data_IF_662181590109
#
_entry.id   IF_662181590109
#
_cell.length_a   1.000
_cell.length_b   1.000
_cell.length_c   1.000
_cell.angle_alpha   90.00
_cell.angle_beta   90.00
_cell.angle_gamma   90.00
#
_symmetry.space_group_name_H-M   'P 1'
#
loop_
_entity.id
_entity.type
_entity.pdbx_description
1 polymer ?
#
# COMPACT_ATOMS: atom_id res chain seq x y z
N UNK A 1 -60.52 39.43 -2.73
CA UNK A 1 -60.52 39.42 -3.80
C UNK A 1 -58.70 40.45 -4.41
N UNK A 2 -58.90 41.61 -3.41
CA UNK A 2 -57.78 42.15 -3.83
C UNK A 2 -56.35 41.86 -3.39
N UNK A 3 -56.48 41.09 -2.10
CA UNK A 3 -55.12 40.29 -1.85
C UNK A 3 -54.84 39.09 -2.42
N UNK A 4 -55.70 39.04 -3.47
CA UNK A 4 -55.77 37.73 -4.73
C UNK A 4 -54.97 38.26 -5.78
N UNK A 5 -55.29 38.85 -6.39
CA UNK A 5 -55.20 40.47 -7.19
C UNK A 5 -53.44 40.69 -7.15
N UNK A 6 -52.92 41.12 -5.71
CA UNK A 6 -51.90 41.69 -5.18
C UNK A 6 -50.77 40.27 -5.34
N UNK A 7 -51.23 39.25 -4.66
CA UNK A 7 -50.29 38.02 -4.93
C UNK A 7 -50.10 37.55 -6.11
N UNK A 8 -51.08 37.52 -7.18
CA UNK A 8 -51.16 37.51 -8.55
C UNK A 8 -49.82 38.72 -9.51
N UNK A 9 -49.96 39.74 -9.10
CA UNK A 9 -48.89 40.41 -9.34
C UNK A 9 -47.76 40.70 -9.13
N UNK A 10 -47.49 40.00 -7.67
CA UNK A 10 -46.20 39.89 -6.87
C UNK A 10 -45.84 38.47 -7.39
N UNK A 11 -46.35 37.68 -8.19
CA UNK A 11 -45.80 36.43 -8.31
C UNK A 11 -45.55 36.89 -10.04
N UNK A 12 -45.89 37.07 -10.70
CA UNK A 12 -45.68 37.79 -11.87
C UNK A 12 -44.31 38.50 -12.04
N UNK A 13 -44.43 39.87 -11.29
CA UNK A 13 -43.18 40.39 -11.07
C UNK A 13 -41.60 39.30 -10.71
N UNK A 14 -42.11 38.90 -9.92
CA UNK A 14 -41.09 37.68 -9.23
C UNK A 14 -40.13 37.04 -10.44
N UNK A 15 -41.57 36.41 -11.51
CA UNK A 15 -40.80 35.62 -12.91
C UNK A 15 -40.55 36.65 -14.17
N UNK A 16 -41.06 37.71 -13.74
CA UNK A 16 -40.47 38.52 -14.70
C UNK A 16 -39.01 38.56 -14.47
N UNK A 17 -38.60 39.43 -13.05
CA UNK A 17 -36.73 38.98 -12.68
C UNK A 17 -36.50 38.44 -12.73
N UNK A 18 -36.79 36.63 -12.50
CA UNK A 18 -36.50 35.81 -12.74
C UNK A 18 -36.08 35.79 -14.21
N UNK A 19 -36.70 36.09 -15.30
CA UNK A 19 -36.51 35.79 -16.41
C UNK A 19 -35.67 36.81 -16.71
N UNK A 20 -35.49 37.71 -16.60
CA UNK A 20 -34.43 38.90 -16.83
C UNK A 20 -32.81 38.72 -17.08
N UNK A 21 -32.94 38.45 -15.26
CA UNK A 21 -31.77 37.20 -14.37
C UNK A 21 -31.42 36.18 -15.26
N UNK A 22 -32.31 35.62 -15.77
CA UNK A 22 -31.83 34.35 -16.41
C UNK A 22 -31.27 34.43 -18.12
N UNK A 23 -31.74 35.52 -18.74
CA UNK A 23 -31.46 36.08 -19.97
C UNK A 23 -29.87 36.80 -19.67
N UNK A 24 -29.53 37.44 -18.78
CA UNK A 24 -28.07 37.90 -18.35
C UNK A 24 -27.30 36.63 -18.48
N UNK A 25 -27.26 35.85 -17.49
CA UNK A 25 -26.57 34.63 -17.56
C UNK A 25 -26.98 33.89 -18.95
N UNK A 26 -27.48 33.68 -19.66
CA UNK A 26 -27.64 32.67 -20.71
C UNK A 26 -26.31 32.48 -21.73
N UNK A 27 -25.94 34.35 -21.73
CA UNK A 27 -24.58 33.97 -22.45
C UNK A 27 -23.45 33.00 -21.85
N UNK A 28 -23.40 33.16 -20.73
CA UNK A 28 -22.22 32.51 -20.17
C UNK A 28 -22.22 31.37 -19.75
N UNK A 29 -23.44 30.27 -20.07
CA UNK A 29 -23.80 28.91 -19.77
C UNK A 29 -22.78 27.77 -19.95
N UNK A 30 -22.29 28.13 -21.11
CA UNK A 30 -21.26 27.71 -21.59
C UNK A 30 -19.85 27.28 -20.26
N UNK A 31 -19.31 28.76 -19.54
CA UNK A 31 -18.74 29.16 -19.53
C UNK A 31 -18.38 28.48 -17.83
N UNK A 32 -19.36 29.17 -17.53
CA UNK A 32 -20.12 28.38 -16.15
C UNK A 32 -20.07 26.81 -16.05
N UNK A 33 -20.77 26.32 -16.77
CA UNK A 33 -20.40 24.92 -17.40
C UNK A 33 -19.14 24.69 -17.44
N UNK A 34 -18.45 24.67 -18.18
CA UNK A 34 -16.74 24.58 -18.12
C UNK A 34 -16.26 24.72 -16.86
N UNK A 35 -16.29 25.66 -16.11
CA UNK A 35 -15.78 26.06 -14.99
C UNK A 35 -16.11 25.14 -13.56
N UNK A 36 -17.41 24.64 -13.59
CA UNK A 36 -17.93 23.74 -12.74
C UNK A 36 -17.36 22.13 -13.01
N UNK A 37 -17.28 21.69 -14.47
CA UNK A 37 -16.57 20.23 -14.76
C UNK A 37 -15.02 20.82 -14.43
N UNK A 38 -14.00 22.37 -14.65
CA UNK A 38 -13.13 22.21 -14.07
C UNK A 38 -12.82 21.89 -12.02
N UNK A 39 -13.71 22.79 -11.43
CA UNK A 39 -13.93 22.87 -10.14
C UNK A 39 -14.38 20.84 -9.60
N UNK A 40 -14.50 20.62 -10.44
CA UNK A 40 -15.52 19.20 -9.78
C UNK A 40 -13.97 17.75 -10.04
N UNK A 41 -13.18 18.78 -11.30
CA UNK A 41 -11.81 17.68 -11.65
C UNK A 41 -11.03 18.10 -10.23
N UNK A 42 -10.56 19.27 -9.83
CA UNK A 42 -10.05 19.69 -9.15
C UNK A 42 -10.30 19.13 -7.44
N UNK A 43 -11.42 19.05 -7.01
CA UNK A 43 -11.92 18.40 -5.83
C UNK A 43 -11.53 17.17 -5.77
N UNK A 44 -12.05 16.48 -7.14
CA UNK A 44 -11.15 14.58 -7.28
C UNK A 44 -10.20 14.58 -6.96
N UNK A 45 -9.33 15.80 -7.26
CA UNK A 45 -7.24 14.93 -7.41
C UNK A 45 -7.41 15.91 -5.64
N UNK A 46 -7.61 16.46 -5.17
CA UNK A 46 -7.85 17.09 -4.11
C UNK A 46 -8.31 15.98 -2.85
N UNK A 47 -9.07 15.44 -3.40
CA UNK A 47 -9.98 14.24 -2.60
C UNK A 47 -9.00 12.90 -2.74
N UNK A 48 -8.36 12.31 -4.03
CA UNK A 48 -7.54 11.56 -4.36
C UNK A 48 -6.00 11.73 -2.88
N UNK A 49 -5.69 12.81 -2.99
CA UNK A 49 -4.34 12.89 -2.41
C UNK A 49 -4.56 13.14 -0.99
N UNK A 50 -5.49 13.51 -0.43
CA UNK A 50 -5.98 13.63 1.07
C UNK A 50 -6.31 11.86 1.27
N UNK A 51 -6.91 11.07 0.83
CA UNK A 51 -6.61 9.85 0.58
C UNK A 51 -5.47 9.11 0.99
N UNK A 52 -4.69 9.54 0.13
CA UNK A 52 -3.35 8.81 -0.27
C UNK A 52 -2.45 9.65 1.67
N UNK A 53 -2.87 10.94 1.95
CA UNK A 53 -2.01 11.66 2.83
C UNK A 53 -2.31 10.67 4.39
N UNK A 54 -3.82 10.67 4.60
CA UNK A 54 -4.78 10.23 5.87
C UNK A 54 -4.57 8.90 5.50
N UNK A 55 -4.42 7.81 4.54
CA UNK A 55 -4.71 6.18 4.48
C UNK A 55 -3.46 5.72 4.55
N UNK A 56 -2.57 6.31 3.75
CA UNK A 56 -0.91 6.08 3.54
C UNK A 56 -0.98 5.19 1.79
N UNK A 57 -1.81 5.53 1.77
CA UNK A 57 -2.38 4.86 0.11
C UNK A 57 -1.13 5.48 -0.97
N UNK A 58 -0.92 4.17 -1.93
CA UNK A 58 -0.51 4.41 -3.13
C UNK A 58 -1.42 4.36 -4.64
N UNK A 59 -0.38 4.89 -5.20
CA UNK A 59 -0.77 4.80 -6.82
C UNK A 59 -0.02 3.36 -7.19
N UNK A 60 -0.69 2.58 -7.46
CA UNK A 60 -0.29 1.28 -8.33
C UNK A 60 0.72 1.10 -9.23
N UNK A 61 1.14 -0.14 -9.70
CA UNK A 61 1.48 0.39 -10.75
C UNK A 61 0.90 -0.99 -12.02
N UNK A 62 0.29 -0.05 -13.22
CA UNK A 62 -0.33 -1.04 -14.07
C UNK A 62 0.58 -2.13 -14.92
N UNK A 63 0.18 -3.14 -14.83
CA UNK A 63 0.68 -4.40 -15.80
C UNK A 63 -0.20 -4.99 -16.76
N UNK A 64 0.26 -4.89 -17.88
CA UNK A 64 -0.28 -5.23 -19.17
C UNK A 64 -0.73 -6.64 -19.54
N UNK A 65 0.19 -7.50 -18.56
CA UNK A 65 0.20 -8.82 -18.70
C UNK A 65 -0.77 -9.42 -17.68
N UNK A 66 -1.65 -8.75 -17.30
CA UNK A 66 -2.43 -9.22 -15.94
C UNK A 66 -2.03 -9.62 -14.36
N UNK A 67 -0.68 -9.30 -14.31
CA UNK A 67 -0.07 -9.56 -12.71
C UNK A 67 -0.31 -8.56 -11.94
N UNK A 68 -1.20 -9.35 -10.80
CA UNK A 68 -0.93 -8.91 -9.50
C UNK A 68 -0.16 -9.26 -8.48
N UNK A 69 0.44 -8.21 -8.15
CA UNK A 69 1.46 -8.54 -6.99
C UNK A 69 0.91 -7.05 -5.86
N UNK A 70 0.49 -7.40 -4.88
CA UNK A 70 -0.19 -6.66 -3.77
C UNK A 70 0.37 -6.41 -2.39
N UNK A 71 1.62 -5.47 -2.09
CA UNK A 71 2.31 -5.45 -1.21
C UNK A 71 1.50 -5.01 0.26
N UNK A 72 1.18 -5.76 1.23
CA UNK A 72 0.50 -5.47 2.26
C UNK A 72 -0.55 -4.33 2.08
N UNK A 73 -1.47 -5.43 0.98
CA UNK A 73 -2.73 -4.94 0.93
C UNK A 73 -3.75 -4.93 1.94
N UNK A 74 -4.52 -3.76 2.21
CA UNK A 74 -5.45 -3.65 3.14
C UNK A 74 -7.00 -3.47 2.52
N UNK A 75 -7.96 -4.20 2.99
CA UNK A 75 -9.66 -4.11 2.95
C UNK A 75 -9.65 -2.32 3.29
N UNK A 76 -10.43 -1.84 1.58
CA UNK A 76 -10.29 -0.03 2.22
C UNK A 76 -11.51 0.07 3.38
N UNK A 77 -12.53 -0.76 3.42
CA UNK A 77 -13.66 -0.31 4.43
C UNK A 77 -14.25 -1.57 5.61
N UNK A 78 -12.78 -2.55 5.71
CA UNK A 78 -12.79 -2.28 7.43
C UNK A 78 -11.43 -1.69 8.31
N UNK A 79 -12.29 -1.25 9.16
CA UNK A 79 -11.36 -0.84 10.53
C UNK A 79 -10.44 -2.21 10.93
N UNK A 80 -8.92 -1.47 10.87
CA UNK A 80 -8.15 -2.23 11.32
C UNK A 80 -7.32 -3.41 10.66
N UNK A 81 -7.91 -3.44 9.12
CA UNK A 81 -7.28 -4.56 8.70
C UNK A 81 -6.21 -4.87 8.65
N UNK A 82 -6.18 -5.91 8.62
CA UNK A 82 -4.62 -7.29 8.62
C UNK A 82 -4.07 -6.68 7.39
N UNK A 83 -2.65 -6.48 7.20
CA UNK A 83 -2.13 -6.15 5.67
C UNK A 83 -1.95 -7.82 5.46
N UNK A 84 -1.83 -7.93 4.12
CA UNK A 84 -1.80 -8.53 3.53
C UNK A 84 -1.25 -8.89 1.98
N UNK A 85 0.18 -9.66 1.84
CA UNK A 85 0.56 -9.71 0.49
C UNK A 85 -0.10 -10.93 -0.56
N UNK A 86 -0.39 -10.53 -1.99
CA UNK A 86 -0.95 -11.06 -2.89
C UNK A 86 0.07 -11.03 -4.06
N UNK A 87 0.00 -12.86 -4.30
CA UNK A 87 0.97 -12.57 -6.19
C UNK A 87 0.15 -13.63 -6.66
N UNK A 88 -0.29 -12.76 -7.88
CA UNK A 88 -0.87 -13.81 -8.92
C UNK A 88 -0.32 -13.41 -10.32
N UNK A 89 0.89 -14.22 -10.63
CA UNK A 89 1.63 -13.71 -11.93
C UNK A 89 1.08 -14.75 -13.12
N UNK A 90 1.92 -14.97 -14.05
CA UNK A 90 1.70 -15.27 -15.08
C UNK A 90 1.83 -16.74 -14.90
N UNK A 91 2.62 -16.99 -14.15
CA UNK A 91 2.98 -18.93 -13.97
C UNK A 91 1.54 -19.48 -12.85
N UNK A 92 0.28 -18.13 -12.88
CA UNK A 92 -0.71 -19.08 -12.34
C UNK A 92 -2.04 -18.12 -12.72
N UNK A 93 -2.78 -19.76 -12.67
CA UNK A 93 -4.39 -19.00 -13.80
C UNK A 93 -5.44 -19.38 -12.44
N UNK A 94 -5.20 -19.97 -11.21
CA UNK A 94 -6.25 -20.08 -9.69
C UNK A 94 -5.40 -19.95 -8.70
N UNK A 95 -6.12 -19.34 -7.66
CA UNK A 95 -5.89 -19.26 -6.66
C UNK A 95 -6.66 -20.23 -5.63
N UNK A 96 -7.01 -20.97 -4.97
CA UNK A 96 -8.16 -21.66 -3.89
C UNK A 96 -7.69 -21.56 -2.46
N UNK A 97 -8.58 -20.69 -2.15
CA UNK A 97 -8.16 -20.83 -0.73
C UNK A 97 -8.83 -21.10 0.16
N UNK A 98 -8.16 -22.38 0.88
CA UNK A 98 -9.15 -23.69 1.66
C UNK A 98 -9.63 -22.86 3.13
N UNK A 99 -9.63 -23.98 3.76
CA UNK A 99 -9.84 -23.64 5.39
C UNK A 99 -11.75 -22.99 6.08
N UNK A 100 -11.53 -22.54 7.13
CA UNK A 100 -12.79 -22.55 7.70
C UNK A 100 -13.38 -20.90 7.74
N UNK A 101 -14.92 -20.89 7.35
CA UNK A 101 -15.06 -19.50 6.95
C UNK A 101 -14.56 -18.12 7.63
N UNK A 102 -14.54 -18.56 8.95
CA UNK A 102 -14.38 -17.56 9.91
C UNK A 102 -12.85 -17.21 10.01
N UNK A 103 -11.97 -17.43 8.78
CA UNK A 103 -10.84 -17.03 8.77
C UNK A 103 -10.78 -15.60 8.50
N UNK A 104 -11.74 -15.45 7.55
CA UNK A 104 -11.88 -13.90 6.68
C UNK A 104 -11.22 -14.51 4.68
N UNK A 105 -11.82 -15.48 4.38
CA UNK A 105 -11.53 -16.44 2.83
C UNK A 105 -12.37 -15.19 2.06
N UNK A 106 -13.17 -14.90 2.34
CA UNK A 106 -14.55 -13.79 1.30
C UNK A 106 -13.64 -12.43 2.04
N UNK A 107 -13.22 -11.70 2.48
CA UNK A 107 -12.81 -10.51 3.09
C UNK A 107 -11.52 -10.41 2.42
N UNK A 108 -10.63 -11.54 2.08
CA UNK A 108 -9.68 -11.38 0.82
C UNK A 108 -9.87 -11.36 -0.38
N UNK A 109 -10.62 -12.31 -0.63
CA UNK A 109 -11.94 -11.93 -2.27
C UNK A 109 -12.02 -10.68 -2.94
N UNK A 110 -13.05 -9.87 -1.83
CA UNK A 110 -13.33 -8.99 -1.63
C UNK A 110 -12.34 -7.44 -1.75
N UNK A 111 -11.35 -7.79 -0.86
CA UNK A 111 -10.07 -6.94 -0.54
C UNK A 111 -9.51 -6.96 -2.14
N UNK A 112 -9.48 -8.43 -2.63
CA UNK A 112 -8.33 -8.24 -4.30
C UNK A 112 -9.49 -7.57 -5.04
N UNK A 113 -10.35 -7.85 -5.23
CA UNK A 113 -11.80 -7.03 -6.38
C UNK A 113 -11.76 -6.10 -6.08
N UNK A 114 -11.97 -5.51 -4.81
CA UNK A 114 -12.07 -3.40 -4.72
C UNK A 114 -11.02 -3.18 -4.66
N UNK A 115 -9.68 -3.60 -4.76
CA UNK A 115 -8.33 -3.02 -4.76
C UNK A 115 -8.17 -2.97 -6.56
N UNK A 116 -8.68 -4.25 -6.72
CA UNK A 116 -8.33 -3.84 -8.65
C UNK A 116 -9.31 -3.07 -9.12
N UNK A 117 -10.41 -3.09 -8.60
CA UNK A 117 -11.45 -2.07 -9.40
C UNK A 117 -11.30 -0.45 -9.19
N UNK A 118 -11.10 -0.48 -7.30
CA UNK A 118 -10.29 1.21 -7.25
C UNK A 118 -9.04 1.81 -7.94
N UNK A 119 -8.05 0.74 -8.73
CA UNK A 119 -7.23 1.11 -9.33
C UNK A 119 -7.59 1.15 -11.20
N UNK A 120 -8.31 0.46 -11.42
CA UNK A 120 -8.87 0.78 -13.12
C UNK A 120 -9.46 1.64 -12.73
N UNK A 121 -10.29 2.40 -11.90
CA UNK A 121 -11.02 3.32 -11.79
C UNK A 121 -10.38 4.59 -11.62
N UNK A 122 -8.73 4.78 -10.95
CA UNK A 122 -8.06 5.89 -11.41
C UNK A 122 -7.92 5.94 -9.64
N UNK A 123 -7.90 5.64 -8.69
CA UNK A 123 -8.35 5.31 -7.16
C UNK A 123 -6.81 5.05 -6.75
N UNK A 124 -6.04 5.44 -5.93
CA UNK A 124 -5.15 5.11 -4.77
C UNK A 124 -5.72 3.69 -3.94
N UNK A 125 -4.83 2.96 -3.73
CA UNK A 125 -4.63 1.88 -3.38
C UNK A 125 -4.42 1.36 -1.90
N UNK A 126 -5.25 0.98 -0.55
CA UNK A 126 -4.39 0.70 0.29
C UNK A 126 -3.43 -0.26 0.56
N UNK A 127 -2.10 -0.32 0.26
CA UNK A 127 -0.81 -1.17 0.18
C UNK A 127 0.19 -0.32 -0.09
N UNK A 128 1.35 -1.14 0.02
CA UNK A 128 2.81 -1.17 0.15
C UNK A 128 3.00 -0.20 -1.38
N UNK A 129 4.07 0.90 -1.32
CA UNK A 129 5.21 0.93 -2.65
C UNK A 129 5.57 0.20 -3.52
N UNK A 130 5.06 -0.35 -4.70
CA UNK A 130 6.00 -1.37 -5.36
C UNK A 130 5.05 -2.17 -6.03
N UNK A 131 3.45 -1.93 -5.35
CA UNK A 131 2.43 -3.12 -5.96
C UNK A 131 2.11 -2.89 -7.03
N UNK A 132 1.77 -3.76 -7.76
CA UNK A 132 1.40 -4.12 -9.94
C UNK A 132 -0.21 -4.53 -9.49
N UNK A 133 -0.88 -3.84 -10.05
CA UNK A 133 -2.10 -4.60 -10.78
C UNK A 133 -2.78 -4.43 -12.19
N UNK A 134 -2.81 -6.05 -12.31
CA UNK A 134 -3.31 -6.04 -13.78
C UNK A 134 -4.50 -5.16 -14.45
N UNK A 135 -4.50 -5.66 -15.56
CA UNK A 135 -5.56 -4.84 -16.47
C UNK A 135 -6.25 -5.73 -16.90
N UNK A 136 -7.77 -5.71 -16.43
CA UNK A 136 -8.66 -6.69 -16.54
C UNK A 136 -9.90 -5.84 -17.76
N UNK A 137 -10.44 -6.32 -18.47
CA UNK A 137 -11.53 -5.88 -19.45
C UNK A 137 -12.92 -5.70 -18.78
N UNK A 138 -12.65 -7.17 -17.58
CA UNK A 138 -14.47 -7.38 -16.55
C UNK A 138 -13.65 -7.80 -15.28
N UNK A 139 -14.40 -7.46 -14.90
CA UNK A 139 -14.11 -8.20 -13.15
C UNK A 139 -15.52 -8.83 -12.67
N UNK A 140 -15.77 -10.39 -13.23
CA UNK A 140 -16.73 -11.24 -12.45
C UNK A 140 -16.47 -11.31 -10.41
N UNK A 141 -17.97 -11.35 -10.21
CA UNK A 141 -17.45 -11.60 -8.32
C UNK A 141 -19.20 -12.95 -8.22
N UNK A 142 -19.18 -13.80 -7.71
CA UNK A 142 -20.21 -14.33 -6.98
C UNK A 142 -19.37 -14.64 -5.28
N UNK A 143 -20.28 -13.33 -5.29
CA UNK A 143 -19.71 -13.66 -3.67
C UNK A 143 -21.25 -12.96 -2.82
N UNK A 144 -21.53 -14.22 -2.12
CA UNK A 144 -23.12 -13.99 -1.59
C UNK A 144 -22.65 -14.40 0.23
N UNK A 145 -23.70 -13.51 0.64
CA UNK A 145 -24.38 -13.71 2.17
C UNK A 145 -25.02 -14.95 2.21
N UNK A 146 -24.56 -16.08 2.90
CA UNK A 146 -25.46 -17.01 2.75
C UNK A 146 -26.33 -17.33 4.15
N UNK A 147 -26.03 -16.30 4.67
CA UNK A 147 -26.95 -16.45 6.14
C UNK A 147 -28.21 -16.10 6.52
N UNK A 148 -28.67 -16.35 5.17
CA UNK A 148 -30.41 -16.67 5.38
C UNK A 148 -30.65 -18.02 5.70
N UNK A 149 -30.74 -18.46 6.46
CA UNK A 149 -31.70 -20.05 6.86
C UNK A 149 -32.74 -20.65 6.40
N UNK A 150 -33.09 -19.94 5.13
CA UNK A 150 -34.64 -20.06 4.97
C UNK A 150 -34.49 -20.69 3.66
N UNK A 151 -33.22 -20.93 2.71
CA UNK A 151 -33.47 -21.37 1.59
C UNK A 151 -31.94 -22.15 0.92
N UNK A 152 -32.00 -22.87 1.69
CA UNK A 152 -30.37 -24.06 1.01
C UNK A 152 -30.62 -24.34 0.13
N UNK A 153 -31.23 -24.83 -0.84
CA UNK A 153 -31.22 -25.45 -2.38
C UNK A 153 -31.80 -24.05 -3.32
N UNK A 154 -32.29 -23.08 -2.49
CA UNK A 154 -32.55 -21.28 -3.61
C UNK A 154 -31.01 -21.22 -3.53
N UNK A 155 -30.15 -20.98 -2.57
CA UNK A 155 -28.82 -20.51 -2.77
C UNK A 155 -27.71 -21.28 -3.75
N UNK A 156 -27.97 -22.78 -3.18
CA UNK A 156 -27.54 -23.66 -4.72
C UNK A 156 -27.52 -23.37 -6.11
N UNK A 157 -29.04 -23.53 -6.23
CA UNK A 157 -29.23 -23.23 -7.58
C UNK A 157 -28.90 -21.41 -8.07
N UNK A 158 -28.99 -20.37 -6.47
CA UNK A 158 -28.61 -18.90 -7.46
C UNK A 158 -27.46 -18.70 -7.77
N UNK A 159 -26.53 -19.72 -7.00
CA UNK A 159 -25.20 -19.61 -6.72
C UNK A 159 -24.65 -20.08 -8.75
N UNK A 160 -25.07 -21.16 -8.67
CA UNK A 160 -24.99 -22.22 -10.24
C UNK A 160 -24.98 -21.07 -11.37
N UNK A 161 -26.24 -20.43 -10.85
CA UNK A 161 -27.35 -19.48 -12.45
C UNK A 161 -26.51 -18.15 -12.32
N UNK A 162 -25.86 -17.60 -11.48
CA UNK A 162 -25.04 -16.80 -11.39
C UNK A 162 -23.17 -17.35 -12.40
N UNK A 163 -22.98 -18.48 -11.71
CA UNK A 163 -22.16 -19.11 -11.89
C UNK A 163 -21.85 -19.34 -13.75
N UNK A 164 -23.11 -20.10 -14.13
CA UNK A 164 -23.06 -20.10 -15.46
C UNK A 164 -23.17 -19.07 -16.16
N UNK A 165 -24.44 -17.81 -16.23
CA UNK A 165 -23.94 -16.60 -16.76
C UNK A 165 -22.51 -15.90 -17.09
N UNK A 166 -21.88 -15.95 -15.64
CA UNK A 166 -20.22 -15.19 -15.77
C UNK A 166 -19.77 -15.96 -16.62
N UNK A 167 -19.72 -17.89 -16.66
CA UNK A 167 -18.82 -18.51 -17.47
C UNK A 167 -18.99 -18.34 -19.21
N UNK A 168 -20.02 -18.03 -19.38
CA UNK A 168 -20.91 -17.56 -20.78
C UNK A 168 -20.06 -16.27 -21.20
N UNK A 169 -19.78 -15.53 -20.20
CA UNK A 169 -19.19 -14.36 -20.20
C UNK A 169 -17.55 -14.30 -20.77
N UNK A 170 -17.10 -14.74 -19.42
CA UNK A 170 -15.72 -14.37 -19.42
C UNK A 170 -14.46 -14.73 -20.27
N UNK A 171 -13.58 -14.40 -20.21
CA UNK A 171 -12.97 -14.27 -21.71
C UNK A 171 -11.44 -14.33 -20.57
N UNK A 172 -10.32 -14.53 -21.57
CA UNK A 172 -8.49 -14.28 -21.17
C UNK A 172 -8.43 -13.04 -20.42
N UNK A 173 -9.36 -11.94 -20.54
CA UNK A 173 -8.91 -10.74 -20.00
C UNK A 173 -9.58 -10.51 -18.67
N UNK A 174 -10.39 -11.41 -18.40
CA UNK A 174 -11.97 -11.23 -16.83
C UNK A 174 -10.61 -11.76 -15.89
N UNK A 175 -11.14 -10.97 -14.63
CA UNK A 175 -10.68 -11.75 -13.62
C UNK A 175 -11.99 -12.11 -12.66
N UNK A 176 -12.09 -13.17 -12.37
CA UNK A 176 -12.84 -14.47 -11.52
C UNK A 176 -12.70 -14.44 -10.01
N UNK A 177 -13.87 -14.36 -9.13
CA UNK A 177 -13.45 -13.89 -8.08
C UNK A 177 -15.16 -14.83 -7.52
N UNK A 178 -15.01 -16.34 -6.71
CA UNK A 178 -16.04 -17.21 -6.92
C UNK A 178 -15.85 -17.38 -5.45
N UNK A 179 -16.74 -17.20 -4.11
CA UNK A 179 -16.65 -17.71 -3.05
C UNK A 179 -17.85 -18.90 -2.37
N UNK A 180 -17.31 -19.19 -1.69
CA UNK A 180 -17.92 -21.02 -1.37
C UNK A 180 -18.35 -21.94 -2.91
N UNK A 181 -17.53 -21.73 -4.08
CA UNK A 181 -17.78 -23.06 -4.59
C UNK A 181 -18.06 -24.00 -4.52
N UNK A 182 -18.87 -24.48 -5.30
CA UNK A 182 -19.61 -25.71 -5.00
C UNK A 182 -20.73 -25.46 -3.66
N UNK A 183 -21.12 -24.58 -2.98
CA UNK A 183 -21.47 -25.00 -1.31
C UNK A 183 -23.08 -25.20 -1.41
N UNK A 184 -23.65 -25.15 -1.14
CA UNK A 184 -25.22 -25.74 -0.87
C UNK A 184 -25.40 -27.01 -1.62
N UNK A 185 -24.58 -28.13 -1.59
CA UNK A 185 -25.45 -28.99 -2.18
C UNK A 185 -24.69 -30.53 -1.35
N UNK A 186 -24.44 -31.35 -1.93
CA UNK A 186 -24.26 -33.33 -1.52
C UNK A 186 -22.74 -32.66 -1.48
N UNK A 187 -21.66 -32.81 -0.55
CA UNK A 187 -20.26 -32.50 -0.94
C UNK A 187 -19.84 -32.90 -1.64
N UNK A 188 -19.71 -34.42 -1.88
CA UNK A 188 -18.86 -35.16 -2.88
C UNK A 188 -19.19 -34.12 -4.75
N UNK A 189 -20.79 -34.17 -4.69
CA UNK A 189 -21.18 -33.55 -6.11
C UNK A 189 -20.50 -31.73 -6.36
N UNK A 190 -20.27 -31.38 -4.93
CA UNK A 190 -20.40 -30.03 -4.77
C UNK A 190 -18.74 -29.39 -5.13
N UNK A 191 -17.94 -30.70 -4.59
CA UNK A 191 -16.34 -30.69 -4.74
C UNK A 191 -15.65 -31.29 -6.14
N UNK A 192 -16.85 -32.24 -6.84
CA UNK A 192 -16.42 -32.77 -8.32
C UNK A 192 -16.74 -31.29 -9.18
N UNK A 193 -18.33 -31.09 -8.85
CA UNK A 193 -18.12 -29.35 -9.50
C UNK A 193 -17.12 -28.50 -9.55
N UNK A 194 -17.22 -27.90 -8.08
CA UNK A 194 -16.08 -26.68 -8.32
C UNK A 194 -14.48 -27.55 -8.75
N UNK A 195 -14.37 -28.72 -8.68
CA UNK A 195 -12.95 -29.09 -9.58
C UNK A 195 -13.02 -28.66 -11.66
N UNK A 196 -14.37 -29.28 -11.27
CA UNK A 196 -14.53 -29.07 -13.22
C UNK A 196 -14.99 -27.89 -13.49
N UNK A 197 -15.14 -26.83 -12.73
CA UNK A 197 -15.04 -25.41 -13.39
C UNK A 197 -14.15 -24.70 -13.09
N UNK A 198 -12.79 -25.47 -11.96
CA UNK A 198 -11.55 -24.49 -11.90
C UNK A 198 -11.20 -25.00 -13.08
N UNK A 199 -11.15 -26.64 -13.32
CA UNK A 199 -10.65 -26.92 -14.23
C UNK A 199 -10.46 -26.37 -15.67
N UNK A 200 -11.89 -26.23 -16.20
CA UNK A 200 -12.33 -25.16 -17.53
C UNK A 200 -11.98 -24.09 -17.61
N UNK A 201 -11.65 -23.14 -16.52
CA UNK A 201 -11.30 -21.32 -16.07
C UNK A 201 -9.56 -21.73 -16.18
N UNK A 202 -9.27 -22.83 -15.82
CA UNK A 202 -7.62 -23.19 -15.98
C UNK A 202 -7.50 -23.37 -17.29
N UNK A 203 -8.03 -24.43 -18.26
CA UNK A 203 -7.55 -24.33 -19.33
C UNK A 203 -7.81 -23.19 -20.54
N UNK A 204 -9.20 -22.14 -19.82
CA UNK A 204 -9.41 -20.95 -20.78
C UNK A 204 -8.25 -19.57 -20.36
N UNK A 205 -7.28 -20.18 -19.41
CA UNK A 205 -6.68 -19.16 -18.85
C UNK A 205 -7.26 -18.03 -18.47
N UNK A 206 -8.16 -18.10 -17.17
CA UNK A 206 -8.87 -17.21 -16.85
C UNK A 206 -8.28 -16.75 -15.31
N UNK A 207 -7.70 -15.84 -14.94
CA UNK A 207 -7.40 -15.73 -13.70
C UNK A 207 -8.20 -15.57 -12.60
N UNK A 208 -8.27 -16.67 -11.83
CA UNK A 208 -10.12 -16.78 -10.61
C UNK A 208 -8.85 -16.87 -9.57
N UNK A 209 -9.51 -16.45 -8.70
CA UNK A 209 -9.71 -16.38 -6.87
C UNK A 209 -10.99 -17.41 -6.66
N UNK A 210 -10.45 -18.20 -5.97
CA UNK A 210 -11.58 -18.74 -5.67
C UNK A 210 -12.03 -19.41 -4.05
N UNK A 211 -12.84 -19.33 -3.04
CA UNK A 211 -12.58 -20.04 -1.96
C UNK A 211 -13.52 -21.13 -1.75
N UNK A 212 -13.11 -22.20 -0.94
CA UNK A 212 -13.75 -23.38 -0.71
C UNK A 212 -13.31 -24.21 0.71
N UNK A 213 -14.33 -24.97 1.39
CA UNK A 213 -14.26 -25.62 2.45
C UNK A 213 -13.96 -27.40 1.91
N UNK A 214 -13.78 -27.44 0.80
CA UNK A 214 -13.97 -29.09 0.45
C UNK A 214 -12.46 -29.47 0.24
N UNK A 215 -12.29 -30.53 1.05
CA UNK A 215 -10.43 -31.24 1.17
C UNK A 215 -9.99 -31.64 -0.08
N UNK A 216 -10.73 -31.95 -0.90
CA UNK A 216 -10.65 -32.82 -2.51
C UNK A 216 -9.79 -31.25 -3.10
N UNK A 217 -10.30 -30.07 -3.16
CA UNK A 217 -9.43 -28.89 -3.78
C UNK A 217 -8.38 -28.64 -3.46
N UNK A 218 -7.70 -29.07 -2.36
CA UNK A 218 -6.46 -29.42 -1.26
C UNK A 218 -5.39 -29.64 -2.70
N UNK A 219 -5.67 -31.42 -2.64
CA UNK A 219 -5.16 -31.78 -3.58
C UNK A 219 -5.09 -31.41 -4.88
N UNK A 220 -6.04 -31.20 -5.22
CA UNK A 220 -6.12 -30.44 -6.67
C UNK A 220 -5.02 -28.87 -6.87
N UNK A 221 -5.14 -27.90 -6.20
CA UNK A 221 -4.24 -27.25 -5.69
C UNK A 221 -3.04 -27.72 -6.16
N UNK A 222 -2.71 -28.69 -5.00
CA UNK A 222 -0.82 -29.44 -5.21
C UNK A 222 -0.35 -29.97 -6.32
N UNK A 223 -0.85 -30.75 -6.90
CA UNK A 223 -1.34 -31.28 -8.11
C UNK A 223 -1.21 -31.02 -9.85
N UNK A 224 -2.02 -29.75 -9.71
CA UNK A 224 -2.49 -29.15 -11.22
C UNK A 224 -1.75 -27.80 -11.19
N UNK A 225 -0.93 -27.89 -12.09
CA UNK A 225 0.00 -27.16 -13.05
C UNK A 225 -0.48 -25.78 -13.14
N UNK A 226 -0.21 -24.35 -12.40
CA UNK A 226 -1.10 -23.02 -12.35
C UNK A 226 -1.83 -22.70 -11.83
N UNK A 227 -2.15 -23.70 -10.59
CA UNK A 227 -3.32 -23.88 -9.20
C UNK A 227 -2.36 -23.63 -8.46
N UNK A 228 -2.54 -22.53 -7.78
CA UNK A 228 -2.12 -22.24 -6.38
C UNK A 228 -3.09 -22.73 -4.78
N UNK A 229 -2.53 -23.60 -3.85
CA UNK A 229 -3.41 -23.12 -2.12
C UNK A 229 -2.70 -22.04 -1.99
N UNK A 230 -4.17 -21.68 -1.18
CA UNK A 230 -3.55 -20.43 -0.30
C UNK A 230 -5.19 -21.02 1.16
N UNK A 231 -4.25 -20.28 2.18
CA UNK A 231 -5.25 -20.39 3.27
C UNK A 231 -5.27 -19.24 4.29
N UNK A 232 -6.03 -19.46 5.11
CA UNK A 232 -6.26 -17.94 6.57
C UNK A 232 -5.24 -18.68 7.93
N UNK A 233 -4.70 -17.86 7.98
CA UNK A 233 -3.59 -18.23 9.25
C UNK A 233 -4.87 -18.33 10.13
N UNK A 234 -4.87 -19.29 11.19
CA UNK A 234 -5.71 -19.27 12.54
C UNK A 234 -4.51 -19.91 13.75
N UNK A 235 -4.73 -18.65 14.93
CA UNK A 235 -3.97 -19.48 16.10
C UNK A 235 -4.89 -20.11 16.89
N UNK A 236 -4.33 -21.37 16.97
CA UNK A 236 -4.45 -22.74 17.52
C UNK A 236 -3.85 -22.33 19.23
N UNK A 237 -3.41 -21.53 19.70
CA UNK A 237 -3.09 -21.18 20.96
C UNK A 237 -4.20 -20.11 21.31
N UNK A 238 -4.54 -19.60 21.29
CA UNK A 238 -5.95 -18.42 20.90
C UNK A 238 -7.58 -18.31 20.48
N UNK A 239 -7.07 -19.68 19.78
CA UNK A 239 -8.53 -20.06 18.94
C UNK A 239 -9.35 -18.90 18.37
N UNK A 240 -8.34 -17.88 17.73
CA UNK A 240 -8.95 -17.10 17.08
C UNK A 240 -7.94 -16.86 15.40
N UNK A 241 -9.43 -16.34 14.65
CA UNK A 241 -8.47 -16.09 13.01
C UNK A 241 -7.50 -15.02 13.43
N UNK A 242 -6.29 -15.15 12.76
CA UNK A 242 -5.31 -13.85 12.77
C UNK A 242 -5.78 -12.82 11.34
N UNK A 243 -6.33 -13.51 10.37
CA UNK A 243 -6.77 -12.90 9.27
C UNK A 243 -5.26 -12.96 8.37
N UNK A 244 -4.71 -13.72 8.45
CA UNK A 244 -3.62 -13.25 7.81
C UNK A 244 -3.69 -14.18 6.88
N UNK A 245 -3.15 -13.70 5.36
CA UNK A 245 -3.30 -14.70 3.96
C UNK A 245 -2.37 -15.38 3.90
N UNK A 246 -2.37 -16.55 3.60
CA UNK A 246 -1.08 -17.73 3.29
C UNK A 246 -0.81 -18.09 2.37
N UNK A 247 -0.56 -17.72 0.94
CA UNK A 247 -0.25 -18.32 -0.23
C UNK A 247 0.85 -19.17 -0.54
N UNK A 248 0.46 -20.07 -1.06
CA UNK A 248 1.33 -21.81 -1.21
C UNK A 248 0.69 -22.69 -0.05
N UNK A 249 0.24 -22.42 0.62
CA UNK A 249 -0.29 -23.39 1.62
C UNK A 249 -1.88 -23.47 1.82
N UNK A 250 -1.96 -24.70 1.82
CA UNK A 250 -3.64 -25.20 1.82
C UNK A 250 -3.90 -25.09 3.22
N UNK A 251 -5.04 -24.98 3.41
CA UNK A 251 -5.60 -24.73 5.05
C UNK A 251 -5.68 -26.36 5.70
N UNK A 252 -5.73 -25.84 7.15
CA UNK A 252 -5.48 -26.90 7.85
C UNK A 252 -7.34 -26.73 8.46
N UNK A 253 -7.73 -28.15 8.66
CA UNK A 253 -9.23 -28.46 9.30
C UNK A 253 -8.32 -28.70 11.05
N UNK A 254 -8.93 -27.94 11.98
CA UNK A 254 -8.38 -27.60 13.58
C UNK A 254 -9.78 -27.63 14.24
N UNK A 255 -10.52 -28.09 13.68
CA UNK A 255 -11.81 -28.95 14.38
C UNK A 255 -11.85 -29.83 15.38
N UNK A 256 -10.52 -30.59 15.65
CA UNK A 256 -10.46 -31.71 16.81
C UNK A 256 -10.00 -30.73 18.07
N UNK A 257 -8.42 -29.73 17.12
CA UNK A 257 -8.05 -28.97 18.00
C UNK A 257 -9.00 -28.29 18.97
N UNK A 258 -10.14 -27.45 18.18
CA UNK A 258 -10.36 -26.53 18.90
C UNK A 258 -11.66 -26.94 19.80
N UNK A 259 -12.38 -28.50 19.31
CA UNK A 259 -13.70 -29.36 19.72
C UNK A 259 -12.59 -29.48 21.53
N UNK A 260 -11.27 -30.03 21.47
CA UNK A 260 -10.56 -30.40 22.49
C UNK A 260 -10.31 -29.61 23.70
N UNK A 261 -10.33 -27.94 23.45
CA UNK A 261 -9.95 -26.94 24.10
C UNK A 261 -11.42 -26.44 24.37
N UNK A 262 -12.47 -26.37 23.87
CA UNK A 262 -14.15 -26.39 24.40
C UNK A 262 -14.36 -26.88 25.40
N UNK A 263 -13.68 -28.56 25.50
CA UNK A 263 -14.03 -29.06 26.98
C UNK A 263 -14.71 -30.62 26.13
N UNK A 264 -14.73 -30.80 24.94
CA UNK A 264 -14.66 -32.05 24.23
C UNK A 264 -14.15 -33.12 24.97
N UNK A 265 -14.49 -34.01 25.13
CA UNK A 265 -13.34 -35.14 26.43
C UNK A 265 -12.32 -35.51 25.17
N UNK A 266 -11.27 -36.30 24.97
CA UNK A 266 -9.76 -36.64 25.04
C UNK A 266 -10.84 -37.98 24.53
N UNK A 267 -11.16 -38.54 24.70
CA UNK A 267 -11.84 -40.20 23.76
C UNK A 267 -12.39 -39.94 23.25
N UNK A 268 -13.48 -38.68 23.27
CA UNK A 268 -14.36 -38.27 22.06
C UNK A 268 -14.00 -38.07 20.80
N UNK A 269 -12.63 -36.89 21.06
CA UNK A 269 -11.41 -36.59 20.19
C UNK A 269 -11.16 -37.55 19.07
N UNK A 270 -10.44 -38.63 20.19
CA UNK A 270 -9.83 -39.44 19.79
C UNK A 270 -10.23 -40.55 19.05
N UNK A 271 -11.45 -40.79 19.51
CA UNK A 271 -12.48 -41.88 18.60
C UNK A 271 -12.79 -41.02 17.25
N UNK A 272 -12.97 -40.13 16.93
CA UNK A 272 -13.56 -39.19 15.79
C UNK A 272 -12.35 -39.14 15.08
N UNK A 273 -11.12 -39.13 15.81
CA UNK A 273 -9.76 -38.77 14.61
C UNK A 273 -9.59 -40.07 14.40
N UNK A 274 -10.18 -41.13 14.68
CA UNK A 274 -9.74 -42.42 14.03
C UNK A 274 -10.68 -43.11 12.86
N UNK A 275 -11.65 -42.35 12.75
CA UNK A 275 -13.03 -42.40 12.00
C UNK A 275 -12.69 -41.97 10.56
N UNK A 276 -11.49 -40.68 10.48
CA UNK A 276 -10.99 -40.46 9.49
C UNK A 276 -10.24 -40.71 8.60
N UNK A 277 -10.11 -41.63 7.60
CA UNK A 277 -9.01 -42.46 6.77
C UNK A 277 -7.67 -41.46 6.94
N UNK A 278 -7.11 -41.60 7.06
CA UNK A 278 -5.42 -40.77 7.13
C UNK A 278 -4.75 -40.93 5.76
N UNK A 279 -5.19 -40.41 4.76
CA UNK A 279 -4.37 -39.61 3.40
C UNK A 279 -3.23 -39.20 4.37
N UNK A 280 -2.22 -39.62 5.41
CA UNK A 280 -1.18 -39.16 5.68
C UNK A 280 -0.23 -38.55 5.05
N UNK A 281 -0.04 -38.87 4.05
CA UNK A 281 1.19 -38.28 3.17
C UNK A 281 0.51 -37.42 2.87
N UNK A 282 -0.55 -36.95 2.53
CA UNK A 282 -0.97 -35.24 2.00
C UNK A 282 -0.81 -34.43 3.23
N UNK A 283 -1.02 -34.70 4.28
CA UNK A 283 -1.16 -33.81 6.03
C UNK A 283 -0.18 -34.01 6.16
N UNK A 284 0.58 -34.90 6.05
CA UNK A 284 2.10 -34.04 6.05
C UNK A 284 3.33 -33.55 5.28
N UNK A 285 2.75 -33.52 4.02
CA UNK A 285 3.07 -32.82 3.19
C UNK A 285 2.95 -31.08 3.44
N UNK A 286 1.59 -31.30 3.62
CA UNK A 286 0.75 -29.51 4.29
C UNK A 286 1.28 -28.76 5.33
N UNK A 287 2.16 -29.95 6.34
CA UNK A 287 2.32 -29.67 7.99
C UNK A 287 3.97 -28.98 7.50
N UNK A 288 4.59 -29.79 7.03
CA UNK A 288 6.10 -29.47 6.14
C UNK A 288 5.85 -28.00 5.25
N UNK A 289 4.75 -27.92 4.36
CA UNK A 289 4.72 -26.62 3.73
C UNK A 289 4.36 -25.18 4.73
N UNK A 290 3.56 -25.86 5.84
CA UNK A 290 3.16 -24.43 6.72
C UNK A 290 3.99 -24.16 7.29
N UNK A 291 5.04 -25.10 8.39
CA UNK A 291 6.08 -24.67 9.04
C UNK A 291 7.09 -23.87 8.47
N UNK A 292 7.72 -24.28 7.03
CA UNK A 292 8.74 -23.90 5.84
C UNK A 292 8.03 -22.10 5.51
N UNK A 293 6.81 -22.14 5.13
CA UNK A 293 6.02 -20.94 5.11
C UNK A 293 6.23 -19.79 6.39
N UNK A 294 5.48 -20.56 7.35
CA UNK A 294 5.50 -19.61 8.27
C UNK A 294 7.04 -18.68 9.38
N UNK A 295 7.99 -19.74 8.47
CA UNK A 295 9.91 -19.60 8.84
C UNK A 295 9.81 -18.43 8.27
N UNK A 296 9.88 -18.73 6.51
CA UNK A 296 10.05 -18.04 6.01
C UNK A 296 9.43 -16.66 5.80
N UNK A 297 7.80 -16.66 6.30
CA UNK A 297 7.04 -15.01 6.74
C UNK A 297 7.87 -14.21 8.02
N UNK A 298 8.06 -15.51 8.83
CA UNK A 298 9.09 -14.55 9.95
C UNK A 298 10.44 -13.81 10.00
N UNK A 299 11.21 -14.81 8.61
CA UNK A 299 12.63 -14.06 8.35
C UNK A 299 12.06 -12.98 7.41
N UNK A 300 10.84 -12.51 6.48
CA UNK A 300 10.94 -12.05 5.88
C UNK A 300 10.30 -10.23 6.58
N UNK A 301 9.35 -10.34 7.72
CA UNK A 301 8.95 -10.10 8.40
C UNK A 301 9.93 -9.07 9.38
N UNK A 302 11.50 -9.84 9.69
CA UNK A 302 12.25 -9.06 10.57
C UNK A 302 13.64 -8.80 9.55
N UNK A 303 13.70 -8.40 8.08
CA UNK A 303 13.77 -7.81 6.98
C UNK A 303 13.73 -6.68 6.88
N UNK A 304 12.39 -6.40 7.23
CA UNK A 304 11.37 -5.88 6.74
C UNK A 304 11.40 -4.93 7.81
N UNK A 305 11.71 -4.95 9.44
CA UNK A 305 12.11 -4.38 10.30
C UNK A 305 13.32 -3.67 10.33
N UNK A 306 14.38 -4.43 10.02
CA UNK A 306 15.66 -3.91 10.06
C UNK A 306 15.73 -3.18 8.53
N UNK A 307 14.66 -3.18 7.20
CA UNK A 307 15.05 -2.27 5.95
C UNK A 307 13.97 -1.02 6.44
N UNK A 308 12.91 -0.98 7.26
CA UNK A 308 12.64 0.11 7.90
C UNK A 308 13.98 1.00 8.87
N UNK A 309 14.03 0.00 10.28
CA UNK A 309 15.16 0.85 10.95
C UNK A 309 16.63 1.49 9.36
N UNK A 310 17.06 1.01 8.63
CA UNK A 310 18.01 1.58 8.09
C UNK A 310 17.47 2.68 7.05
N UNK A 311 16.20 2.78 6.87
CA UNK A 311 15.73 3.53 6.07
C UNK A 311 15.30 5.05 6.78
N UNK A 312 14.88 4.93 8.36
CA UNK A 312 14.91 6.04 9.45
C UNK A 312 16.78 6.33 9.92
N UNK A 313 17.56 5.13 9.70
CA UNK A 313 19.07 6.01 9.94
C UNK A 313 19.68 6.41 8.99
N UNK A 314 19.42 6.02 7.72
CA UNK A 314 20.02 6.85 6.24
C UNK A 314 18.89 8.36 6.60
N UNK A 315 17.77 8.54 6.67
CA UNK A 315 17.40 9.99 6.78
C UNK A 315 17.72 10.96 8.04
N UNK A 316 18.28 10.19 8.77
CA UNK A 316 18.54 11.20 10.34
C UNK A 316 20.27 11.29 10.10
N UNK A 317 20.89 10.52 9.29
CA UNK A 317 22.48 10.74 9.22
C UNK A 317 22.65 11.74 7.98
N UNK A 318 21.31 11.40 6.65
CA UNK A 318 21.17 12.77 5.87
C UNK A 318 21.10 14.16 6.41
N UNK A 319 20.10 13.61 7.54
CA UNK A 319 19.92 15.21 8.27
C UNK A 319 21.14 15.76 8.91
N UNK A 320 22.11 14.79 9.38
CA UNK A 320 23.30 15.27 10.26
C UNK A 320 24.18 15.76 9.21
N UNK A 321 24.43 15.19 8.15
CA UNK A 321 25.37 15.53 7.31
C UNK A 321 25.45 17.00 6.57
N UNK A 322 24.14 16.62 6.26
CA UNK A 322 23.07 18.36 5.71
C UNK A 322 23.61 19.70 7.09
N UNK A 323 23.39 19.17 8.13
CA UNK A 323 23.68 20.38 9.16
C UNK A 323 25.01 20.22 9.53
N UNK A 324 26.19 19.36 9.42
CA UNK A 324 27.97 19.22 9.19
C UNK A 324 28.16 20.31 8.42
N UNK A 325 27.79 20.08 6.79
CA UNK A 325 27.74 20.98 5.88
C UNK A 325 27.65 22.28 6.03
N UNK A 326 26.39 22.74 6.65
CA UNK A 326 26.01 24.00 6.78
C UNK A 326 26.92 24.87 8.01
N UNK A 327 27.06 24.21 9.63
CA UNK A 327 27.66 24.66 10.11
C UNK A 327 29.48 25.32 9.55
N UNK A 328 29.78 23.33 8.59
CA UNK A 328 31.30 23.84 7.74
C UNK A 328 31.08 25.25 7.24
N UNK A 329 30.37 25.53 6.13
CA UNK A 329 29.98 26.62 5.62
C UNK A 329 30.34 27.96 6.24
N UNK A 330 29.23 27.72 7.69
CA UNK A 330 28.88 28.90 8.39
C UNK A 330 30.92 29.38 9.00
N UNK A 331 31.16 28.45 9.26
CA UNK A 331 32.53 28.25 9.85
C UNK A 331 33.62 28.75 9.32
N UNK A 332 33.57 28.26 7.85
CA UNK A 332 34.46 28.58 6.90
C UNK A 332 34.53 30.41 6.12
N UNK A 333 33.15 30.60 6.21
CA UNK A 333 32.81 32.43 5.84
C UNK A 333 33.16 33.02 7.07
N UNK A 334 33.11 32.57 8.43
CA UNK A 334 33.34 33.70 9.61
C UNK A 334 34.94 33.74 9.36
N UNK A 335 35.35 32.61 8.96
CA UNK A 335 37.38 32.59 8.88
C UNK A 335 37.68 33.33 7.69
N UNK A 336 37.07 33.42 6.99
CA UNK A 336 37.22 34.35 5.94
C UNK A 336 36.92 35.88 6.03
N UNK A 337 36.15 36.49 6.83
CA UNK A 337 35.84 37.20 7.14
C UNK A 337 36.34 38.22 8.53
N UNK A 338 37.11 36.58 9.30
CA UNK A 338 38.33 37.37 9.83
C UNK A 338 39.87 37.87 8.97
N UNK A 339 39.92 36.62 8.12
CA UNK A 339 41.13 36.77 7.06
C UNK A 339 40.97 38.41 6.79
N UNK A 340 39.74 38.22 6.08
CA UNK A 340 40.16 39.65 5.46
C UNK A 340 39.62 41.04 6.27
N UNK A 341 39.37 41.07 7.38
CA UNK A 341 39.60 42.10 8.26
C UNK A 341 41.01 42.36 8.82
N UNK A 342 41.95 41.30 9.16
CA UNK A 342 43.14 40.90 9.25
C UNK A 342 43.76 42.01 8.32
N UNK A 343 43.42 41.55 6.88
CA UNK A 343 44.07 41.85 5.87
C UNK A 343 44.15 43.84 5.61
N UNK A 344 43.03 44.15 5.73
CA UNK A 344 42.48 45.05 6.13
C UNK A 344 43.16 46.46 6.86
N UNK A 345 42.91 45.42 7.54
CA UNK A 345 43.94 46.16 9.32
C UNK A 345 45.51 46.44 8.92
N UNK A 346 45.89 45.56 8.44
CA UNK A 346 47.44 45.07 8.00
C UNK A 346 47.28 46.23 7.25
N UNK A 347 47.07 46.51 5.74
CA UNK A 347 46.82 47.49 4.95
C UNK A 347 46.49 49.08 5.05
N UNK A 348 45.75 49.25 6.19
CA UNK A 348 45.63 50.36 6.94
C UNK A 348 46.85 50.57 7.53
N UNK A 349 47.34 50.41 8.23
CA UNK A 349 48.37 50.29 9.19
C UNK A 349 49.84 50.38 8.30
N UNK A 350 50.01 49.85 7.03
CA UNK A 350 50.89 49.98 5.98
C UNK A 350 50.33 51.24 5.50
N UNK A 351 49.84 51.65 5.04
CA UNK A 351 49.61 53.16 4.21
C UNK A 351 49.43 54.19 5.36
N UNK A 352 49.53 54.18 6.93
CA UNK A 352 49.53 55.14 7.79
C UNK A 352 51.22 55.03 7.72
N UNK A 353 51.85 53.83 8.15
CA UNK A 353 53.60 53.83 7.93
C UNK A 353 54.14 54.88 6.70
N UNK A 354 53.77 54.38 5.57
CA UNK A 354 54.05 54.71 4.39
C UNK A 354 54.10 56.35 4.14
N UNK A 355 52.61 57.36 4.44
CA UNK A 355 52.25 58.54 4.75
C UNK A 355 53.29 59.24 5.72
N UNK A 356 53.96 58.64 6.66
CA UNK A 356 54.57 59.09 7.91
C UNK A 356 56.00 59.29 7.11
N UNK A 357 56.13 58.04 6.60
CA UNK A 357 57.55 57.97 6.15
C UNK A 357 57.32 59.27 4.82
N UNK A 358 56.68 59.20 3.91
CA UNK A 358 56.83 60.15 2.93
C UNK A 358 56.55 61.85 3.43
N UNK A 359 55.78 62.13 4.56
CA UNK A 359 56.07 63.34 5.47
C UNK A 359 57.21 63.89 5.88
N UNK A 360 58.05 63.25 5.94
CA UNK A 360 59.70 63.93 6.82
C UNK A 360 60.32 63.72 5.00
N UNK A 361 61.30 64.86 5.45
CA UNK A 361 61.98 65.21 4.34
C UNK A 361 63.73 64.93 4.05
N UNK A 362 63.86 64.09 5.21
CA UNK A 362 65.06 63.50 5.60
C UNK A 362 64.53 62.11 6.57
N UNK A 363 65.13 60.80 6.04
CA UNK A 363 64.74 59.66 7.01
C UNK A 363 65.94 59.21 7.70
N UNK A 364 66.53 58.89 8.94
CA UNK A 364 67.27 58.81 9.94
C UNK A 364 66.93 57.24 9.35
N UNK A 365 68.33 56.53 9.24
CA UNK A 365 68.34 54.91 9.21
C UNK A 365 67.65 53.98 10.24
N UNK A 366 67.48 54.90 11.76
CA UNK A 366 67.05 54.11 12.93
C UNK A 366 65.17 54.16 12.34
N UNK A 367 64.74 54.77 11.91
CA UNK A 367 63.17 55.20 11.66
C UNK A 367 62.76 54.23 10.28
N UNK A 368 63.81 54.26 9.75
CA UNK A 368 63.49 52.75 8.62
C UNK A 368 63.39 51.22 9.11
N UNK A 369 64.22 51.13 9.98
CA UNK A 369 64.36 49.96 10.90
C UNK A 369 62.78 49.75 11.89
N UNK A 370 63.04 50.74 12.53
CA UNK A 370 61.65 50.69 13.41
C UNK A 370 60.58 50.62 12.53
N UNK A 371 60.04 51.00 11.45
CA UNK A 371 58.93 50.96 10.30
C UNK A 371 59.37 49.60 9.78
N UNK A 372 60.44 48.84 9.27
CA UNK A 372 60.06 47.60 8.80
C UNK A 372 60.02 46.30 10.03
N UNK A 373 60.54 46.95 11.14
CA UNK A 373 60.06 45.89 12.53
C UNK A 373 58.35 46.63 12.84
N UNK A 374 57.79 47.30 12.68
CA UNK A 374 56.02 47.33 12.78
C UNK A 374 55.80 46.52 11.68
N UNK A 375 56.61 46.52 10.27
CA UNK A 375 55.45 45.82 9.18
C UNK A 375 55.72 44.41 9.62
N UNK A 376 56.98 44.18 9.96
CA UNK A 376 56.62 42.49 10.27
C UNK A 376 56.23 41.89 11.64
N UNK A 377 55.69 42.93 12.94
CA UNK A 377 54.84 42.56 13.52
C UNK A 377 53.53 42.42 13.06
N UNK A 378 52.79 42.93 12.04
CA UNK A 378 51.47 42.66 11.31
C UNK A 378 51.49 41.48 10.83
N UNK A 379 52.76 40.91 10.14
CA UNK A 379 52.46 39.17 9.89
C UNK A 379 51.42 38.42 10.30
N UNK A 380 50.42 37.79 10.72
CA UNK A 380 50.08 36.62 11.02
C UNK A 380 50.71 35.68 11.73
N UNK A 381 50.74 35.27 12.57
CA UNK A 381 51.41 33.78 13.33
C UNK A 381 50.92 32.99 12.64
N UNK A 382 52.06 32.05 12.31
CA UNK A 382 51.42 30.91 11.67
C UNK A 382 50.67 30.09 12.83
N UNK A 383 49.13 29.47 12.36
CA UNK A 383 48.29 28.86 13.38
C UNK A 383 49.08 27.42 12.57
N UNK A 384 49.29 26.65 13.77
CA UNK A 384 49.89 25.56 14.04
C UNK A 384 48.21 24.29 13.46
N UNK A 385 47.93 24.34 12.45
CA UNK A 385 46.89 23.13 12.32
C UNK A 385 46.84 21.57 12.53
N UNK A 386 47.89 21.58 13.25
CA UNK A 386 48.08 20.67 13.69
C UNK A 386 47.35 19.88 15.24
N UNK A 387 47.05 21.15 16.03
CA UNK A 387 46.06 21.14 17.01
C UNK A 387 44.67 21.22 16.76
N UNK A 388 44.44 21.73 15.48
CA UNK A 388 42.78 21.40 15.19
C UNK A 388 42.16 19.94 15.31
N UNK A 389 41.11 19.97 16.50
CA UNK A 389 40.16 18.68 16.89
C UNK A 389 39.53 18.33 15.86
N UNK A 390 39.26 19.63 14.30
CA UNK A 390 38.13 19.30 13.66
C UNK A 390 38.69 18.94 12.79
N UNK A 391 40.37 18.44 12.36
CA UNK A 391 40.71 17.71 11.38
C UNK A 391 41.77 16.48 11.49
N UNK A 392 41.14 16.15 12.80
CA UNK A 392 41.32 14.70 12.87
C UNK A 392 40.56 13.67 13.31
#
# INVERSE_FOLDING_TARGET
EEIASLRADERYEMLRILQEISERVRPHAAEIANDAWIIGHLDLIRAKVRFIQERQAVVPQLSENQEIQLLHVCHPLVKNAVANDVYFGQDLTAIVITGPNTGGKTIMLKTLGLTQVMAQSGLPILADKGSRVGIFEEIFADIGDEQSIEQSLSTFSSHMTNIVDILGKVNQHSLLLLDELGAGTDPQEGAALAMAILEDLRLRQIKTMATTHYPELKAYGIETAFVQNASMEFDTATLRPTYRFMQGVPGRSNAFEIAKRLGLSEVIVGDASQQIDQDNDVNRIIEQLEEQTLESRKRLDNIREVEQENLKMNRALKKLYNELNREKETELNKAREQAAEIVDMALSESDQILKNLHSKSQLKPHEIIEAKAKLKKLAPEKVDLSKNKVLQ
#
